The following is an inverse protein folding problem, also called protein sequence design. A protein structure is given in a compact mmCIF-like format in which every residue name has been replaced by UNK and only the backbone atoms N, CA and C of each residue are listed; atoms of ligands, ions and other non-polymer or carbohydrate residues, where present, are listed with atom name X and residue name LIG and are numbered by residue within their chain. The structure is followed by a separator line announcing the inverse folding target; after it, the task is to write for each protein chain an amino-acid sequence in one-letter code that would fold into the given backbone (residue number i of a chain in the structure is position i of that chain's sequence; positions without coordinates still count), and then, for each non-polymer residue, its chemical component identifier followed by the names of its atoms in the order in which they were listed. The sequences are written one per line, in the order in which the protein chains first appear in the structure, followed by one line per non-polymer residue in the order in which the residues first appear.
data_IF_031368142883
#
_entry.id   IF_031368142883
#
_cell.length_a   1.000
_cell.length_b   1.000
_cell.length_c   1.000
_cell.angle_alpha   90.00
_cell.angle_beta   90.00
_cell.angle_gamma   90.00
#
_symmetry.space_group_name_H-M   'P 1'
#
loop_
_entity.id
_entity.type
_entity.pdbx_description
1 polymer ?
#
# COMPACT_ATOMS: atom_id res chain seq x y z
N UNK A 1 -1.34 -20.49 -27.79
CA UNK A 1 -1.49 -19.67 -26.70
C UNK A 1 -0.55 -19.62 -26.22
N UNK A 2 0.45 -18.51 -25.56
CA UNK A 2 1.12 -18.49 -24.90
C UNK A 2 0.90 -18.66 -23.27
N UNK A 3 1.30 -19.83 -23.13
CA UNK A 3 1.27 -19.60 -21.48
C UNK A 3 2.56 -18.79 -20.46
N UNK A 4 2.38 -17.47 -20.67
CA UNK A 4 2.99 -16.45 -19.99
C UNK A 4 2.33 -16.43 -18.42
N UNK A 5 3.26 -16.81 -17.28
CA UNK A 5 2.99 -16.54 -16.46
C UNK A 5 2.23 -15.26 -15.71
N UNK A 6 1.06 -14.45 -15.32
CA UNK A 6 1.03 -13.41 -15.34
C UNK A 6 1.95 -12.80 -14.36
N UNK A 7 2.19 -11.59 -14.19
CA UNK A 7 3.30 -10.95 -13.15
C UNK A 7 2.41 -10.53 -12.27
N UNK A 8 3.21 -10.28 -10.94
CA UNK A 8 2.51 -10.27 -10.01
C UNK A 8 2.43 -8.94 -9.25
N UNK A 9 1.78 -8.82 -8.95
CA UNK A 9 1.58 -6.84 -8.16
C UNK A 9 0.69 -6.99 -6.60
N UNK A 10 0.98 -6.13 -5.91
CA UNK A 10 0.56 -6.01 -4.68
C UNK A 10 -0.20 -4.67 -4.46
N UNK A 11 -1.68 -4.71 -4.27
CA UNK A 11 -2.02 -3.38 -3.62
C UNK A 11 -1.44 -2.88 -2.53
N UNK A 12 -0.68 -1.66 -2.18
CA UNK A 12 -0.42 -0.91 -0.94
C UNK A 12 -1.47 -0.07 -0.88
N UNK A 13 -2.12 -0.03 0.00
CA UNK A 13 -3.16 1.18 0.44
C UNK A 13 -2.33 2.46 1.54
N UNK A 14 -2.44 3.87 0.65
CA UNK A 14 -1.74 4.59 1.50
C UNK A 14 -2.76 5.47 2.75
N UNK A 15 -2.25 5.03 4.13
CA UNK A 15 -3.11 5.63 5.71
C UNK A 15 -2.19 6.47 5.95
N UNK A 16 -3.24 6.46 7.10
CA UNK A 16 -2.31 7.72 8.05
C UNK A 16 -1.25 7.37 8.96
N UNK A 17 -1.73 6.32 9.57
CA UNK A 17 -1.44 5.64 10.63
C UNK A 17 -0.74 4.73 10.64
N UNK A 18 -0.21 4.10 9.37
CA UNK A 18 0.93 3.33 9.02
C UNK A 18 2.16 3.93 8.91
N UNK A 19 3.45 3.22 9.17
CA UNK A 19 4.85 3.25 9.08
C UNK A 19 4.86 1.86 7.81
N UNK A 20 5.81 2.66 6.78
CA UNK A 20 6.13 1.86 5.51
C UNK A 20 7.60 2.21 5.51
N UNK A 21 8.17 0.79 5.89
CA UNK A 21 9.70 0.54 6.15
C UNK A 21 10.06 -0.29 4.64
N UNK A 22 11.40 0.03 4.07
CA UNK A 22 11.51 -0.83 2.99
C UNK A 22 12.87 -1.26 3.37
N UNK A 23 13.29 -2.36 3.79
CA UNK A 23 15.13 -2.90 3.51
C UNK A 23 14.78 -4.20 2.58
N UNK A 24 16.37 -4.37 2.25
CA UNK A 24 16.38 -5.74 2.09
C UNK A 24 15.25 -6.60 0.68
N UNK A 25 15.08 -5.76 -0.29
CA UNK A 25 13.69 -6.29 -1.19
C UNK A 25 12.34 -6.04 -0.15
N UNK A 26 12.13 -6.16 0.95
CA UNK A 26 11.32 -6.39 1.68
C UNK A 26 10.14 -4.59 1.74
N UNK A 27 9.05 -4.06 1.33
CA UNK A 27 8.31 -3.61 2.09
C UNK A 27 7.55 -3.77 3.16
N UNK A 28 7.49 -3.48 4.56
CA UNK A 28 6.86 -3.45 5.27
C UNK A 28 5.84 -2.69 5.51
N UNK A 29 4.95 -2.89 5.58
CA UNK A 29 3.35 -1.86 6.41
C UNK A 29 3.22 -2.06 7.82
N UNK A 30 3.92 -1.53 8.82
CA UNK A 30 3.27 -1.64 10.43
C UNK A 30 2.56 -0.87 11.09
N UNK A 31 1.36 -0.92 12.25
CA UNK A 31 1.04 -0.46 13.07
C UNK A 31 0.90 -1.27 14.54
N UNK A 32 0.75 -0.74 15.55
CA UNK A 32 0.38 -1.52 16.68
C UNK A 32 0.39 -2.69 16.98
N UNK A 33 -1.13 -2.90 15.92
CA UNK A 33 -1.58 -3.78 16.22
C UNK A 33 -1.53 -4.80 14.55
N UNK A 34 -0.93 -4.16 13.64
CA UNK A 34 -0.44 -5.03 12.48
C UNK A 34 1.03 -4.69 11.93
N UNK A 35 1.09 -6.04 10.63
CA UNK A 35 2.38 -6.36 10.13
C UNK A 35 1.64 -6.66 8.51
N UNK A 36 2.25 -6.52 7.86
CA UNK A 36 2.63 -6.91 6.14
C UNK A 36 3.52 -6.87 6.09
N UNK A 37 4.18 -7.79 5.80
CA UNK A 37 5.15 -7.57 4.52
C UNK A 37 4.88 -7.76 2.79
N UNK A 38 5.91 -7.43 2.42
CA UNK A 38 5.49 -7.44 0.97
C UNK A 38 7.23 -7.78 0.17
N UNK A 39 7.58 -8.74 -0.20
CA UNK A 39 8.79 -9.09 -0.94
C UNK A 39 8.37 -8.49 -2.53
N UNK A 40 9.52 -7.35 -2.80
CA UNK A 40 9.57 -6.68 -3.90
C UNK A 40 10.14 -7.48 -4.87
N UNK A 41 9.67 -7.74 -5.91
CA UNK A 41 10.00 -8.92 -7.28
C UNK A 41 10.95 -7.88 -8.13
N UNK A 42 11.12 -7.11 -8.53
CA UNK A 42 11.34 -6.20 -9.48
C UNK A 42 11.25 -4.60 -9.26
N UNK A 43 11.99 -3.82 -8.42
CA UNK A 43 11.80 -2.50 -8.36
C UNK A 43 11.56 -1.37 -9.52
N UNK A 44 12.13 -1.98 -11.03
CA UNK A 44 11.90 -0.85 -12.05
C UNK A 44 10.21 -1.48 -12.61
N UNK A 45 9.81 -2.60 -12.04
CA UNK A 45 8.83 -2.80 -13.01
C UNK A 45 7.13 -2.53 -11.97
N UNK A 46 6.90 -1.96 -11.15
CA UNK A 46 5.82 -1.33 -10.52
C UNK A 46 5.49 -0.50 -11.21
N UNK A 47 4.08 -0.29 -10.94
CA UNK A 47 2.93 0.32 -12.35
C UNK A 47 2.88 1.98 -11.69
N UNK A 48 2.63 2.02 -10.33
CA UNK A 48 2.74 3.22 -9.46
C UNK A 48 4.56 3.27 -9.94
N UNK A 49 4.47 4.71 -10.45
CA UNK A 49 5.97 5.38 -10.60
C UNK A 49 6.15 6.47 -10.26
N UNK A 50 7.03 6.66 -8.88
CA UNK A 50 7.86 7.84 -8.64
C UNK A 50 8.98 8.39 -9.06
N UNK A 51 9.47 9.52 -9.68
CA UNK A 51 10.46 9.81 -10.32
C UNK A 51 10.42 11.30 -10.10
N UNK A 52 11.93 11.53 -9.74
CA UNK A 52 12.35 12.79 -10.11
C UNK A 52 12.22 13.28 -11.85
N UNK A 53 11.88 14.35 -11.81
CA UNK A 53 11.13 15.02 -13.08
C UNK A 53 12.26 16.43 -12.60
N UNK A 54 12.94 16.66 -13.83
CA UNK A 54 13.21 18.36 -13.84
C UNK A 54 12.26 19.23 -14.94
N UNK A 55 11.78 20.62 -14.36
CA UNK A 55 10.86 20.92 -15.02
C UNK A 55 11.85 22.10 -15.69
N UNK A 56 11.36 22.68 -16.66
CA UNK A 56 11.51 23.62 -17.76
C UNK A 56 12.88 25.13 -16.82
N UNK A 57 12.59 25.07 -15.31
CA UNK A 57 13.06 25.96 -14.40
C UNK A 57 14.40 25.11 -14.14
N UNK A 58 14.68 23.89 -14.13
CA UNK A 58 15.76 23.27 -13.68
C UNK A 58 15.17 22.80 -12.01
N UNK A 59 14.47 23.24 -11.66
CA UNK A 59 14.38 22.96 -9.99
C UNK A 59 13.49 21.14 -10.54
N UNK A 60 14.08 20.71 -9.47
CA UNK A 60 13.98 19.35 -9.19
C UNK A 60 12.03 19.27 -8.70
N UNK A 61 11.62 18.52 -9.70
CA UNK A 61 10.20 18.22 -8.79
C UNK A 61 9.90 16.43 -8.83
N UNK A 62 9.39 16.15 -7.90
CA UNK A 62 8.64 14.68 -7.86
C UNK A 62 7.44 14.49 -8.82
N UNK A 63 7.25 13.32 -9.57
CA UNK A 63 6.19 13.24 -10.01
C UNK A 63 6.19 11.52 -9.45
N UNK A 64 4.48 11.71 -9.17
CA UNK A 64 3.55 10.38 -8.31
C UNK A 64 2.73 10.03 -9.76
N UNK A 65 2.61 8.97 -10.55
CA UNK A 65 1.60 8.55 -11.16
C UNK A 65 1.65 7.24 -10.95
N UNK A 66 0.07 7.48 -11.95
CA UNK A 66 -0.84 5.40 -11.77
C UNK A 66 -0.85 5.25 -10.35
N UNK A 67 -1.74 6.10 -9.39
CA UNK A 67 -2.32 5.90 -7.97
C UNK A 67 -3.46 5.09 -8.56
N UNK A 68 -3.87 3.70 -7.61
CA UNK A 68 -5.00 3.29 -7.94
C UNK A 68 -5.84 3.82 -7.04
N UNK A 69 -7.19 4.11 -7.41
CA UNK A 69 -9.02 4.06 -6.89
C UNK A 69 -9.49 2.43 -6.97
N UNK A 70 -9.46 2.03 -5.13
CA UNK A 70 -10.19 0.67 -5.35
C UNK A 70 -11.67 1.21 -4.89
N UNK A 71 -12.45 1.34 -5.08
CA UNK A 71 -14.11 1.38 -5.25
C UNK A 71 -14.65 0.33 -4.39
N UNK A 72 -15.80 0.44 -3.66
CA UNK A 72 -16.15 -0.36 -3.25
C UNK A 72 -15.69 -0.82 -2.23
N UNK A 73 -14.60 -0.19 -1.26
CA UNK A 73 -13.64 -0.95 -0.32
C UNK A 73 -13.69 0.08 0.25
N UNK A 74 -14.10 -0.12 2.07
CA UNK A 74 -13.13 0.90 2.82
C UNK A 74 -11.79 -0.37 3.36
N UNK A 75 -10.75 0.91 4.16
CA UNK A 75 -10.12 -0.37 5.31
C UNK A 75 -10.44 -0.13 6.19
N UNK A 76 -9.45 -1.26 6.76
CA UNK A 76 -10.00 -1.63 8.22
C UNK A 76 -8.07 -1.28 8.88
N UNK A 77 -8.80 -0.12 9.51
CA UNK A 77 -7.48 0.62 9.70
C UNK A 77 -7.21 -0.12 11.03
N UNK A 78 -7.22 -1.38 12.03
CA UNK A 78 -6.84 -2.05 12.62
C UNK A 78 -5.86 -3.22 12.22
N UNK A 79 -6.61 -3.79 10.92
CA UNK A 79 -5.66 -5.15 10.61
C UNK A 79 -5.05 -4.49 9.65
N UNK A 80 -4.95 -3.43 8.57
CA UNK A 80 -4.60 -2.71 7.46
C UNK A 80 -5.55 -3.68 6.18
N UNK A 81 -6.66 -4.77 6.72
CA UNK A 81 -6.92 -5.07 5.33
C UNK A 81 -8.17 -4.62 5.24
N UNK A 82 -8.78 -4.70 3.62
CA UNK A 82 -9.61 -4.33 2.95
C UNK A 82 -10.83 -4.98 2.89
N UNK A 83 -12.16 -4.21 3.42
CA UNK A 83 -13.57 -4.46 3.18
C UNK A 83 -14.07 -4.30 2.66
N UNK A 84 -14.67 -5.37 1.51
CA UNK A 84 -15.75 -4.96 0.36
C UNK A 84 -16.99 -4.12 1.12
N UNK A 85 -17.21 -2.98 1.13
CA UNK A 85 -18.56 -2.30 1.53
C UNK A 85 -19.80 -2.27 0.57
N UNK A 86 -19.49 -2.60 -0.98
CA UNK A 86 -20.85 -2.43 -1.78
C UNK A 86 -21.17 -1.30 -2.09
N UNK A 87 -20.61 0.01 -1.26
CA UNK A 87 -20.99 1.25 -1.47
C UNK A 87 -19.68 2.05 -2.65
N UNK A 88 -20.42 2.08 -3.60
CA UNK A 88 -19.61 3.27 -4.63
C UNK A 88 -19.02 4.23 -4.60
N UNK A 89 -19.51 4.69 -3.66
CA UNK A 89 -19.03 6.02 -2.73
C UNK A 89 -18.01 6.23 -2.29
N UNK A 90 -17.41 4.53 -1.29
CA UNK A 90 -16.19 4.48 -0.75
C UNK A 90 -15.13 3.82 -1.28
N UNK A 91 -13.53 4.12 -0.92
CA UNK A 91 -12.43 3.93 -1.61
C UNK A 91 -11.28 3.85 -1.15
N UNK A 92 -10.34 3.42 -1.33
CA UNK A 92 -8.99 3.24 -1.10
C UNK A 92 -8.19 3.59 -1.95
N UNK A 93 -7.09 4.81 -1.55
CA UNK A 93 -6.16 4.87 -2.68
C UNK A 93 -5.12 4.52 -2.51
N UNK A 94 -4.20 3.76 -3.21
CA UNK A 94 -3.02 3.01 -2.97
C UNK A 94 -1.90 2.99 -4.47
N UNK A 95 -0.84 2.51 -4.21
CA UNK A 95 0.81 2.58 -5.00
C UNK A 95 0.19 0.35 -5.27
N UNK A 96 0.60 0.47 -6.65
CA UNK A 96 0.94 -0.85 -7.43
C UNK A 96 2.04 -1.69 -7.33
N UNK A 97 2.80 -1.71 -6.52
CA UNK A 97 4.40 -2.38 -6.68
C UNK A 97 4.33 -3.90 -7.14
N UNK A 98 5.29 -4.46 -7.68
CA UNK A 98 5.85 -5.73 -8.38
C UNK A 98 6.22 -6.25 -7.69
N UNK A 99 5.78 -7.12 -6.85
CA UNK A 99 5.59 -8.04 -5.34
C UNK A 99 4.52 -8.90 -4.96
N UNK A 100 5.12 -9.63 -4.15
CA UNK A 100 4.53 -10.96 -3.82
C UNK A 100 4.00 -10.62 -1.85
N UNK A 101 2.98 -11.11 -1.68
CA UNK A 101 2.39 -10.53 0.58
C UNK A 101 2.96 -11.79 0.65
N UNK A 102 4.08 -11.70 1.56
CA UNK A 102 4.98 -12.89 2.51
C UNK A 102 4.08 -13.25 3.27
N UNK A 103 3.67 -15.06 3.34
CA UNK A 103 3.28 -15.33 4.65
C UNK A 103 3.79 -14.91 5.99
N UNK A 104 2.53 -14.28 6.77
CA UNK A 104 3.11 -13.82 8.32
C UNK A 104 3.35 -15.57 8.58
N UNK A 105 4.45 -16.02 9.15
CA UNK A 105 4.78 -17.17 9.77
C UNK A 105 4.14 -17.29 10.87
N UNK A 106 3.02 -18.32 10.49
CA UNK A 106 2.74 -18.90 12.07
C UNK A 106 3.93 -19.07 13.01
N UNK A 107 3.88 -18.57 14.19
CA UNK A 107 4.72 -19.32 15.17
C UNK A 107 3.63 -20.37 15.65
N UNK A 108 4.13 -21.93 15.63
CA UNK A 108 3.50 -22.95 15.92
C UNK A 108 4.56 -22.55 17.39
N UNK A 109 3.00 -21.97 18.14
CA UNK A 109 3.29 -22.56 19.47
C UNK A 109 4.16 -24.10 20.15
N UNK A 110 5.03 -24.17 20.22
CA UNK A 110 5.73 -25.39 20.61
C UNK A 110 5.82 -25.16 22.43
N UNK A 111 5.38 -26.08 22.98
CA UNK A 111 5.76 -26.00 23.91
C UNK A 111 5.15 -24.80 25.25
N UNK A 112 4.31 -25.51 26.11
CA UNK A 112 3.57 -25.13 27.48
C UNK A 112 4.57 -25.44 28.43
N UNK A 113 4.65 -24.31 29.02
CA UNK A 113 5.91 -24.53 30.47
C UNK A 113 5.20 -23.32 31.34
N UNK A 114 4.30 -23.75 32.44
CA UNK A 114 3.34 -22.83 33.11
C UNK A 114 4.15 -22.22 34.03
N UNK A 115 5.24 -21.59 34.02
CA UNK A 115 5.83 -20.73 35.30
C UNK A 115 6.54 -19.54 34.74
N UNK A 116 5.92 -18.42 34.54
CA UNK A 116 6.15 -16.98 34.42
C UNK A 116 5.49 -16.21 33.66
N UNK A 117 5.02 -15.45 34.62
CA UNK A 117 3.86 -14.17 34.13
C UNK A 117 4.76 -12.79 34.05
N UNK A 118 4.66 -12.51 33.44
CA UNK A 118 5.53 -11.32 32.80
C UNK A 118 5.16 -10.83 31.81
N UNK A 119 4.02 -10.03 31.20
CA UNK A 119 4.03 -9.10 30.04
C UNK A 119 4.16 -9.66 28.63
N UNK A 120 3.04 -10.80 28.00
CA UNK A 120 3.17 -10.80 26.87
C UNK A 120 2.01 -10.19 25.96
N UNK A 121 2.08 -8.86 25.76
CA UNK A 121 1.08 -8.30 24.48
C UNK A 121 0.88 -9.24 23.64
N UNK A 122 -0.60 -10.65 23.58
CA UNK A 122 -1.47 -10.91 22.85
C UNK A 122 -1.20 -10.62 21.68
N UNK A 123 -0.55 -10.45 20.77
CA UNK A 123 -0.77 -9.93 19.19
C UNK A 123 -2.11 -11.04 18.64
N UNK A 124 -2.99 -10.26 19.06
CA UNK A 124 -4.17 -11.17 17.90
C UNK A 124 -3.89 -11.37 16.61
N UNK A 125 -3.81 -12.69 16.50
CA UNK A 125 -3.63 -12.97 14.95
C UNK A 125 -4.88 -12.31 14.13
N UNK A 126 -3.42 -11.76 13.34
CA UNK A 126 -4.07 -10.74 12.06
C UNK A 126 -4.70 -11.75 11.28
N UNK A 127 -6.30 -11.57 10.98
CA UNK A 127 -7.28 -12.11 10.15
C UNK A 127 -6.74 -11.67 9.04
N UNK A 128 -6.35 -11.97 8.46
CA UNK A 128 -6.14 -11.48 6.84
C UNK A 128 -6.13 -12.25 6.18
N UNK A 129 -7.16 -12.06 4.61
CA UNK A 129 -7.05 -13.06 3.75
C UNK A 129 -6.19 -12.42 2.26
N UNK A 130 -5.99 -12.86 1.10
CA UNK A 130 -5.68 -12.62 -0.02
C UNK A 130 -6.56 -12.72 -0.96
N UNK A 131 -7.11 -11.39 -2.06
CA UNK A 131 -8.44 -12.15 -2.69
C UNK A 131 -7.12 -11.36 -4.03
N UNK A 132 -6.82 -12.24 -4.65
CA UNK A 132 -6.31 -12.30 -6.05
C UNK A 132 -7.17 -12.05 -7.44
N UNK A 133 -6.93 -10.89 -8.31
CA UNK A 133 -7.28 -10.46 -9.28
C UNK A 133 -6.73 -10.22 -10.47
N UNK A 134 -6.95 -11.16 -11.38
CA UNK A 134 -6.32 -11.30 -13.15
C UNK A 134 -6.80 -10.25 -13.98
N UNK A 135 -5.99 -9.64 -14.35
CA UNK A 135 -6.02 -8.48 -15.68
C UNK A 135 -5.24 -8.81 -16.66
N UNK A 136 -6.15 -8.81 -18.13
CA UNK A 136 -5.26 -8.87 -19.10
C UNK A 136 -4.30 -7.69 -19.05
N UNK A 137 -3.32 -7.81 -19.88
CA UNK A 137 -2.55 -6.91 -20.29
C UNK A 137 -3.22 -5.71 -20.72
N UNK A 138 -3.83 -5.87 -22.02
CA UNK A 138 -4.97 -4.97 -22.58
C UNK A 138 -5.42 -4.07 -21.77
N UNK A 139 -6.01 -4.37 -20.54
CA UNK A 139 -7.11 -4.15 -20.27
C UNK A 139 -6.97 -3.60 -19.31
N UNK A 140 -5.66 -3.56 -18.27
CA UNK A 140 -4.97 -2.80 -16.85
C UNK A 140 -5.44 -1.38 -17.20
N UNK A 141 -5.34 -0.65 -18.12
CA UNK A 141 -5.34 0.75 -17.86
C UNK A 141 -6.35 1.07 -18.64
N UNK A 142 -7.34 0.48 -18.88
CA UNK A 142 -9.03 0.81 -19.59
C UNK A 142 -9.67 0.35 -18.43
N UNK A 143 -9.63 -0.82 -17.26
CA UNK A 143 -10.76 -1.08 -16.46
C UNK A 143 -10.03 -0.91 -15.14
N UNK A 144 -9.08 -0.73 -14.70
CA UNK A 144 -8.56 0.04 -13.52
C UNK A 144 -8.85 0.96 -13.45
N UNK A 145 -9.18 2.34 -12.48
CA UNK A 145 -9.26 3.40 -11.97
C UNK A 145 -8.05 3.95 -11.43
N UNK A 146 -7.18 4.79 -12.40
CA UNK A 146 -5.87 5.07 -12.37
C UNK A 146 -5.75 6.74 -12.15
N UNK A 147 -5.75 7.56 -11.06
CA UNK A 147 -5.28 8.81 -11.21
C UNK A 147 -4.11 9.16 -10.69
N UNK A 148 -3.69 10.34 -11.69
CA UNK A 148 -2.57 10.91 -12.51
C UNK A 148 -1.96 9.71 -13.60
N UNK A 149 -2.55 9.45 -14.34
CA UNK A 149 -2.38 8.46 -15.35
C UNK A 149 -1.29 8.73 -16.43
N UNK A 150 -0.03 7.54 -16.45
CA UNK A 150 0.85 7.73 -17.04
C UNK A 150 1.01 6.58 -17.97
N UNK A 151 1.95 6.49 -19.26
CA UNK A 151 1.84 5.43 -19.71
C UNK A 151 2.84 3.93 -18.59
N UNK A 152 1.83 2.41 -18.85
CA UNK A 152 2.44 1.50 -18.40
C UNK A 152 2.73 1.06 -19.41
N UNK A 153 4.35 0.24 -19.47
CA UNK A 153 4.31 -0.83 -20.63
C UNK A 153 4.42 -2.21 -20.01
N UNK A 154 3.37 -3.01 -20.28
CA UNK A 154 2.99 -4.52 -19.19
C UNK A 154 3.46 -5.27 -20.49
N UNK A 155 4.16 -6.73 -20.38
CA UNK A 155 4.63 -7.50 -21.32
C UNK A 155 3.74 -8.67 -21.37
N UNK A 156 3.22 -8.76 -19.79
CA UNK A 156 2.58 -10.54 -19.49
C UNK A 156 0.94 -9.54 -18.70
N UNK A 157 0.11 -10.45 -18.33
CA UNK A 157 -1.22 -10.74 -18.01
C UNK A 157 -0.81 -9.98 -16.55
N UNK A 158 -1.49 -9.43 -15.73
CA UNK A 158 -1.35 -9.19 -14.07
C UNK A 158 -1.82 -9.70 -13.20
N UNK A 159 -1.63 -10.02 -12.38
CA UNK A 159 -2.17 -10.71 -10.91
C UNK A 159 -1.89 -9.48 -9.97
N UNK A 160 -3.36 -8.88 -9.64
CA UNK A 160 -3.54 -8.28 -8.45
C UNK A 160 -3.54 -8.50 -6.93
N UNK A 161 -3.09 -8.59 -6.01
CA UNK A 161 -3.10 -9.48 -4.92
C UNK A 161 -3.73 -7.95 -4.04
N UNK A 162 -4.73 -8.12 -3.26
CA UNK A 162 -5.21 -7.12 -2.06
C UNK A 162 -5.54 -8.04 -0.99
N UNK A 163 -5.19 -7.09 0.31
CA UNK A 163 -4.82 -7.57 1.29
C UNK A 163 -6.47 -7.57 1.74
N UNK A 164 -7.09 -8.68 2.10
CA UNK A 164 -8.55 -8.31 2.88
C UNK A 164 -8.73 -8.73 4.33
N UNK A 165 -9.82 -8.39 5.08
CA UNK A 165 -10.35 -9.04 6.31
C UNK A 165 -10.92 -10.62 6.26
N UNK A 166 -10.47 -11.75 6.52
CA UNK A 166 -10.86 -12.92 6.60
C UNK A 166 -12.21 -13.05 7.14
N UNK A 167 -12.20 -12.54 8.19
CA UNK A 167 -13.90 -12.48 8.61
C UNK A 167 -14.99 -11.84 8.21
N UNK A 168 -15.87 -11.70 7.88
CA UNK A 168 -17.19 -11.15 7.78
C UNK A 168 -17.48 -10.10 8.70
N UNK A 169 -16.68 -8.93 8.44
CA UNK A 169 -17.13 -7.47 9.35
C UNK A 169 -18.28 -7.33 9.07
N UNK A 170 -19.20 -6.68 9.88
CA UNK A 170 -20.20 -6.24 9.69
C UNK A 170 -19.90 -4.59 9.37
N UNK A 171 -20.13 -4.69 7.87
CA UNK A 171 -20.05 -3.49 7.24
C UNK A 171 -20.91 -2.06 7.57
N UNK A 172 -20.23 -1.57 8.97
CA UNK A 172 -21.39 -0.47 9.53
C UNK A 172 -20.87 0.92 8.73
N UNK A 173 -20.98 2.37 9.24
CA UNK A 173 -20.95 3.63 8.72
C UNK A 173 -19.13 4.05 8.72
N UNK A 174 -18.76 3.76 6.83
CA UNK A 174 -17.54 4.08 6.86
C UNK A 174 -17.08 5.62 7.15
N UNK A 175 -15.75 5.97 7.12
CA UNK A 175 -15.55 7.24 7.45
C UNK A 175 -14.54 8.04 6.79
N UNK A 176 -14.86 9.61 6.12
CA UNK A 176 -14.13 9.94 5.09
C UNK A 176 -12.65 10.32 6.16
N UNK A 177 -11.46 9.70 5.16
CA UNK A 177 -9.62 9.69 5.90
C UNK A 177 -9.20 10.70 4.48
N UNK A 178 -8.21 11.64 5.12
CA UNK A 178 -7.20 12.13 4.34
C UNK A 178 -5.76 12.02 4.93
N UNK A 179 -5.15 12.21 4.44
CA UNK A 179 -3.31 12.58 4.55
C UNK A 179 -2.68 13.93 4.65
N UNK A 180 -4.37 14.76 5.44
CA UNK A 180 -4.01 15.99 5.42
C UNK A 180 -2.63 16.29 6.27
N UNK A 181 -2.21 17.08 6.12
CA UNK A 181 -0.93 17.71 7.06
C UNK A 181 -0.96 19.33 7.10
N UNK A 182 -1.10 19.58 8.62
CA UNK A 182 -1.60 21.20 8.82
C UNK A 182 -0.86 21.80 9.71
N UNK A 183 0.32 21.13 9.81
CA UNK A 183 1.36 21.98 10.17
C UNK A 183 3.02 21.09 10.08
N UNK A 184 4.08 21.71 10.34
CA UNK A 184 5.67 21.30 9.98
C UNK A 184 5.66 20.16 10.72
N UNK A 185 5.72 19.96 12.28
CA UNK A 185 5.46 18.49 13.04
C UNK A 185 4.86 17.43 12.56
N UNK A 186 3.75 17.51 12.06
CA UNK A 186 3.07 16.71 11.02
C UNK A 186 3.60 16.46 9.96
N UNK A 187 4.20 17.14 9.16
CA UNK A 187 5.05 17.17 7.63
C UNK A 187 6.00 16.45 8.28
N UNK A 188 7.20 16.23 9.34
CA UNK A 188 8.16 15.61 9.49
C UNK A 188 7.44 14.14 9.95
N UNK A 189 7.21 14.38 10.97
CA UNK A 189 6.28 12.57 11.04
C UNK A 189 6.12 11.98 9.23
N UNK A 190 4.88 12.44 9.12
CA UNK A 190 4.69 11.24 7.41
C UNK A 190 5.59 11.44 6.87
N UNK A 191 7.04 12.92 6.77
CA UNK A 191 8.23 11.95 6.14
C UNK A 191 8.64 10.76 6.55
N UNK A 192 8.32 10.38 7.64
CA UNK A 192 9.27 9.27 8.48
C UNK A 192 8.23 8.27 8.37
N UNK A 193 6.77 8.63 8.22
CA UNK A 193 5.48 7.59 8.00
C UNK A 193 6.08 6.76 6.60
N UNK A 194 6.42 8.08 5.29
CA UNK A 194 6.77 7.28 4.21
C UNK A 194 8.12 7.09 3.76
N UNK A 195 8.74 6.76 4.57
CA UNK A 195 10.26 6.95 4.52
C UNK A 195 10.53 5.51 3.43
N UNK A 196 9.95 4.11 3.69
CA UNK A 196 9.80 3.09 3.05
C UNK A 196 9.13 3.16 1.97
N UNK A 197 8.82 3.71 1.32
CA UNK A 197 8.00 3.81 0.13
C UNK A 197 9.31 5.55 -0.86
N UNK A 198 9.90 6.26 0.20
CA UNK A 198 10.65 6.85 -0.83
C UNK A 198 12.06 6.36 -1.00
N UNK A 199 12.24 4.93 -0.36
CA UNK A 199 13.59 4.58 -0.51
C UNK A 199 13.00 3.48 -1.26
N UNK A 200 12.41 2.67 -1.82
CA UNK A 200 11.77 1.99 -2.41
C UNK A 200 11.67 2.43 -3.85
N UNK A 201 11.36 3.98 -3.93
CA UNK A 201 11.65 4.55 -5.21
C UNK A 201 13.23 5.30 -5.58
N UNK A 202 13.82 5.23 -4.94
CA UNK A 202 15.10 5.75 -4.74
C UNK A 202 15.08 7.90 -4.92
N UNK A 203 14.15 7.79 -4.14
CA UNK A 203 14.04 9.08 -3.38
C UNK A 203 14.96 9.66 -2.16
N UNK A 204 15.90 10.28 -2.52
CA UNK A 204 16.78 10.45 -0.83
C UNK A 204 16.98 12.01 -0.40
N UNK A 205 16.82 12.79 -1.85
CA UNK A 205 16.85 14.60 -1.65
C UNK A 205 15.58 14.82 -0.52
N UNK A 206 15.73 15.61 0.06
CA UNK A 206 15.10 16.53 0.88
C UNK A 206 14.03 17.11 0.13
N UNK A 207 14.52 17.80 -0.56
CA UNK A 207 13.49 19.10 -1.44
C UNK A 207 12.07 18.10 -1.99
N UNK A 208 12.29 17.01 -2.82
CA UNK A 208 12.37 15.90 -3.30
C UNK A 208 11.47 15.10 -2.23
N UNK A 209 11.45 14.45 -1.28
CA UNK A 209 10.34 13.94 -0.39
C UNK A 209 9.71 15.20 -0.11
N UNK A 210 9.75 16.78 0.50
CA UNK A 210 9.02 17.05 0.69
C UNK A 210 7.98 17.71 -0.25
N UNK A 211 8.32 17.26 -1.67
CA UNK A 211 7.05 17.80 -2.34
C UNK A 211 6.51 16.70 -2.66
N UNK A 212 6.94 15.02 -2.66
CA UNK A 212 5.96 13.82 -2.73
C UNK A 212 5.11 14.23 -1.44
N UNK A 213 5.62 14.87 -0.55
CA UNK A 213 4.58 14.85 1.05
C UNK A 213 3.69 15.72 0.53
N UNK A 214 3.86 16.82 -0.23
CA UNK A 214 2.58 17.83 -0.30
C UNK A 214 1.92 17.09 -1.69
N UNK A 215 2.48 16.42 -2.59
CA UNK A 215 1.83 15.57 -3.48
C UNK A 215 0.23 14.60 -2.87
N UNK A 216 1.09 13.95 -1.88
CA UNK A 216 0.39 12.70 -1.69
C UNK A 216 -0.67 13.31 -0.12
N UNK A 217 -0.72 14.20 0.07
CA UNK A 217 -1.39 15.24 1.04
C UNK A 217 -2.40 15.86 0.61
N UNK A 218 -2.28 16.20 -0.99
CA UNK A 218 -3.63 16.72 -1.58
C UNK A 218 -4.11 15.88 -2.60
N UNK A 219 -3.68 14.56 -2.47
CA UNK A 219 -4.93 13.45 -3.42
C UNK A 219 -5.21 12.29 -2.83
N UNK A 220 -4.38 12.12 -1.56
CA UNK A 220 -4.48 10.64 -0.54
C UNK A 220 -5.92 11.18 0.45
N UNK A 221 -6.79 10.21 0.28
CA UNK A 221 -8.47 10.39 1.08
C UNK A 221 -8.73 8.84 0.48
N UNK A 222 -9.23 8.28 1.67
CA UNK A 222 -9.55 6.92 1.56
C UNK A 222 -11.00 7.06 2.41
N UNK A 223 -11.46 6.04 2.82
CA UNK A 223 -12.25 5.43 3.45
C UNK A 223 -11.67 4.61 4.21
N UNK A 224 -12.29 4.61 6.13
CA UNK A 224 -12.44 3.63 6.58
C UNK A 224 -13.46 3.31 7.76
N UNK A 225 -13.07 1.83 7.98
CA UNK A 225 -14.07 1.20 9.15
C UNK A 225 -13.19 0.60 10.44
#
# INVERSE_FOLDING_TARGET
MANGTADEYVFVPLVNDVNYEYNDQTLTLSKISATIKIKILDNNKHITKIKENKNKENKNKVDINNILVLTGYAIDENSLGLVHTLDPCDYVKGILVNGIIEPNGEKKQSGQDPSKQEGEIKRSGQNLSKQEIIFSKAEVMNKLYFIRKSKVDLYNDIKINLITVTESKHVGKTNYRSLKIDNENERDKFKNKIKGITDLYGIDKEEDINNLVEILSGIINYYSI
#
